data_IF_554781538689
#
_entry.id   IF_554781538689
#
_cell.length_a   1.000
_cell.length_b   1.000
_cell.length_c   1.000
_cell.angle_alpha   90.00
_cell.angle_beta   90.00
_cell.angle_gamma   90.00
#
_symmetry.space_group_name_H-M   'P 1'
#
loop_
_entity.id
_entity.type
_entity.pdbx_description
1 polymer ?
#
# COMPACT_ATOMS: atom_id res chain seq x y z
N UNK A 1 9.08 43.74 -25.11
CA UNK A 1 10.27 42.69 -24.85
C UNK A 1 9.88 41.49 -24.06
N UNK A 2 8.96 40.75 -24.80
CA UNK A 2 9.46 39.21 -24.85
C UNK A 2 8.71 38.74 -22.98
N UNK A 3 8.08 37.79 -23.25
CA UNK A 3 7.59 36.49 -22.20
C UNK A 3 8.66 35.40 -22.35
N UNK A 4 9.78 34.69 -21.54
CA UNK A 4 10.33 33.69 -22.11
C UNK A 4 9.85 32.77 -21.28
N UNK A 5 8.59 32.08 -21.75
CA UNK A 5 7.83 30.80 -21.57
C UNK A 5 9.36 29.64 -21.48
N UNK A 6 9.91 28.96 -20.95
CA UNK A 6 10.93 27.79 -20.90
C UNK A 6 10.17 26.89 -21.22
N UNK A 7 10.75 25.76 -22.32
CA UNK A 7 9.88 24.66 -23.11
C UNK A 7 10.17 23.86 -22.30
N UNK A 8 9.14 22.93 -21.50
CA UNK A 8 8.96 22.00 -21.21
C UNK A 8 9.26 20.68 -21.85
N UNK A 9 10.68 19.99 -21.45
CA UNK A 9 10.89 18.81 -21.62
C UNK A 9 9.54 17.63 -22.08
N UNK A 10 9.06 17.01 -23.23
CA UNK A 10 8.19 16.16 -23.29
C UNK A 10 8.57 14.71 -22.45
N UNK A 11 8.12 14.03 -22.04
CA UNK A 11 8.76 12.97 -21.32
C UNK A 11 8.30 11.92 -21.90
N UNK A 12 9.62 11.25 -22.70
CA UNK A 12 9.31 10.13 -23.54
C UNK A 12 8.61 8.59 -23.16
N UNK A 13 7.60 8.83 -23.31
CA UNK A 13 6.96 7.24 -23.09
C UNK A 13 7.52 6.49 -23.13
N UNK A 14 7.97 5.27 -22.66
CA UNK A 14 8.26 4.12 -22.73
C UNK A 14 6.92 3.12 -23.31
N UNK A 15 7.12 3.01 -24.93
CA UNK A 15 5.90 2.33 -25.23
C UNK A 15 6.69 0.42 -24.66
N UNK A 16 6.00 -0.11 -23.88
CA UNK A 16 5.88 -1.59 -23.20
C UNK A 16 5.13 -1.75 -25.01
N UNK A 17 5.46 -3.81 -25.14
CA UNK A 17 5.02 -4.30 -26.23
C UNK A 17 3.86 -4.73 -25.55
N UNK A 18 2.69 -4.89 -26.25
CA UNK A 18 1.17 -4.90 -26.00
C UNK A 18 1.41 -6.48 -26.20
N UNK A 19 1.71 -7.19 -24.98
CA UNK A 19 1.51 -8.78 -24.71
C UNK A 19 -0.20 -9.61 -25.14
N UNK A 20 0.43 -10.02 -26.18
CA UNK A 20 -1.34 -10.55 -26.09
C UNK A 20 -1.47 -11.55 -25.59
N UNK A 21 -2.92 -11.62 -24.07
CA UNK A 21 -3.07 -12.45 -23.12
C UNK A 21 -3.32 -14.15 -23.68
N UNK A 22 -2.81 -14.78 -23.81
CA UNK A 22 -2.85 -16.12 -24.31
C UNK A 22 -4.09 -16.77 -23.82
N UNK A 23 -4.32 -16.63 -22.24
CA UNK A 23 -5.49 -17.02 -21.51
C UNK A 23 -5.10 -18.61 -20.62
N UNK A 24 -3.70 -18.64 -20.73
CA UNK A 24 -2.73 -20.30 -19.94
C UNK A 24 -3.02 -19.93 -18.90
N UNK A 25 -2.99 -18.44 -18.24
CA UNK A 25 -3.04 -18.82 -16.40
C UNK A 25 -4.54 -18.96 -16.27
N UNK A 26 -5.65 -18.63 -17.09
CA UNK A 26 -7.38 -18.93 -17.10
C UNK A 26 -7.20 -20.48 -16.70
N UNK A 27 -6.60 -21.02 -17.96
CA UNK A 27 -6.51 -22.58 -18.21
C UNK A 27 -5.83 -23.21 -16.91
N UNK A 28 -5.09 -22.34 -16.53
CA UNK A 28 -4.62 -23.37 -15.19
C UNK A 28 -4.92 -22.88 -13.45
N UNK A 29 -5.67 -21.82 -13.40
CA UNK A 29 -5.60 -21.17 -12.30
C UNK A 29 -7.35 -20.99 -12.11
N UNK A 30 -8.33 -20.74 -13.45
CA UNK A 30 -9.55 -20.16 -13.24
C UNK A 30 -10.01 -20.55 -12.48
N UNK A 31 -10.19 -22.14 -11.72
CA UNK A 31 -10.51 -23.08 -10.63
C UNK A 31 -11.02 -22.14 -9.52
N UNK A 32 -9.38 -21.40 -9.00
CA UNK A 32 -8.95 -20.23 -7.71
C UNK A 32 -9.98 -19.37 -7.27
N UNK A 33 -10.10 -19.18 -6.64
CA UNK A 33 -10.29 -17.65 -6.20
C UNK A 33 -9.18 -16.73 -6.54
N UNK A 34 -8.00 -16.89 -6.42
CA UNK A 34 -6.70 -16.58 -6.69
C UNK A 34 -5.46 -17.39 -6.39
N UNK A 35 -4.68 -16.40 -7.23
CA UNK A 35 -3.56 -16.75 -7.53
C UNK A 35 -2.18 -16.17 -6.36
N UNK A 36 -1.31 -16.93 -5.89
CA UNK A 36 0.18 -16.00 -5.58
C UNK A 36 0.80 -15.66 -6.45
N UNK A 37 1.37 -14.38 -6.42
CA UNK A 37 2.50 -13.92 -7.24
C UNK A 37 3.60 -14.95 -7.45
N UNK A 38 4.07 -15.96 -6.60
CA UNK A 38 4.99 -17.01 -7.16
C UNK A 38 4.60 -18.22 -7.44
N UNK A 39 3.01 -18.57 -7.35
CA UNK A 39 2.55 -18.97 -8.36
C UNK A 39 2.45 -18.83 -10.08
N UNK A 40 2.18 -17.51 -10.07
CA UNK A 40 2.16 -16.82 -11.67
C UNK A 40 3.84 -16.67 -12.10
N UNK A 41 4.55 -16.69 -11.63
CA UNK A 41 5.74 -16.35 -12.27
C UNK A 41 7.20 -17.23 -11.71
N UNK A 42 6.72 -18.32 -11.26
CA UNK A 42 7.42 -19.27 -10.61
C UNK A 42 8.72 -18.86 -9.99
N UNK A 43 8.03 -17.34 -9.16
CA UNK A 43 9.53 -17.18 -8.83
C UNK A 43 9.74 -17.72 -7.03
N UNK A 44 10.55 -18.44 -7.05
CA UNK A 44 10.78 -19.11 -5.43
C UNK A 44 10.25 -20.66 -5.65
N UNK A 45 11.01 -21.70 -5.38
CA UNK A 45 9.73 -23.04 -4.87
C UNK A 45 8.62 -22.74 -4.11
N UNK A 46 7.52 -22.68 -5.18
CA UNK A 46 6.61 -22.70 -4.18
C UNK A 46 6.02 -24.06 -3.33
N UNK A 47 6.08 -23.79 -2.14
CA UNK A 47 6.06 -25.02 -1.41
C UNK A 47 4.45 -25.57 -1.18
N UNK A 48 4.32 -26.52 -1.96
CA UNK A 48 2.90 -26.87 -2.20
C UNK A 48 2.23 -27.56 -0.41
N UNK A 49 3.30 -28.07 0.35
CA UNK A 49 2.79 -28.23 2.03
C UNK A 49 2.77 -27.09 3.01
N UNK A 50 3.68 -26.20 2.89
CA UNK A 50 3.10 -24.52 3.07
C UNK A 50 1.45 -23.67 3.15
N UNK A 51 1.52 -24.32 1.53
CA UNK A 51 0.39 -23.86 0.75
C UNK A 51 -0.69 -24.49 1.21
N UNK A 52 -0.93 -25.20 1.89
CA UNK A 52 -2.11 -26.58 1.98
C UNK A 52 -1.98 -26.11 3.22
N UNK A 53 -1.09 -26.04 4.36
CA UNK A 53 -1.14 -25.79 5.81
C UNK A 53 -2.14 -23.93 5.87
N UNK A 54 -1.06 -22.89 4.57
CA UNK A 54 -1.98 -21.99 5.12
C UNK A 54 -3.28 -22.10 4.76
N UNK A 55 -4.03 -22.48 3.45
CA UNK A 55 -5.20 -22.93 3.20
C UNK A 55 -6.22 -23.72 4.39
N UNK A 56 -5.35 -24.51 5.31
CA UNK A 56 -6.14 -25.05 6.04
C UNK A 56 -6.25 -24.11 7.80
N UNK A 57 -5.32 -23.30 7.80
CA UNK A 57 -5.45 -22.43 8.60
C UNK A 57 -6.48 -21.44 8.64
N UNK A 58 -6.29 -20.84 7.38
CA UNK A 58 -7.63 -20.05 6.92
C UNK A 58 -8.85 -20.55 6.78
N UNK A 59 -8.98 -21.51 6.76
CA UNK A 59 -10.45 -22.57 6.49
C UNK A 59 -10.96 -22.31 8.20
N UNK A 60 -10.40 -22.16 9.29
CA UNK A 60 -10.43 -22.14 10.81
C UNK A 60 -11.04 -20.66 10.67
N UNK A 61 -11.01 -19.74 10.37
CA UNK A 61 -10.77 -18.24 9.77
C UNK A 61 -12.88 -17.84 8.98
N UNK A 62 -12.89 -18.89 8.36
CA UNK A 62 -14.16 -19.03 7.15
C UNK A 62 -15.35 -17.82 7.89
N UNK A 63 -15.89 -17.62 8.78
CA UNK A 63 -16.57 -16.74 9.38
C UNK A 63 -16.37 -15.26 9.73
N UNK A 64 -15.22 -14.98 9.83
CA UNK A 64 -14.19 -13.75 9.94
C UNK A 64 -14.10 -13.42 8.39
N UNK A 65 -15.11 -11.85 8.85
CA UNK A 65 -14.68 -10.86 7.16
C UNK A 65 -13.55 -10.05 7.46
N UNK A 66 -12.39 -10.23 9.12
CA UNK A 66 -10.84 -9.49 9.00
C UNK A 66 -10.64 -10.29 9.73
N UNK A 67 -8.88 -11.24 9.14
CA UNK A 67 -7.97 -11.88 10.00
C UNK A 67 -6.98 -10.99 11.08
N UNK A 68 -7.09 -10.73 11.84
CA UNK A 68 -5.42 -9.99 12.34
C UNK A 68 -4.18 -10.72 12.06
N UNK A 69 -3.25 -10.39 11.65
CA UNK A 69 -1.96 -10.84 11.57
C UNK A 69 -1.35 -11.38 12.68
N UNK A 70 -1.77 -10.96 14.17
CA UNK A 70 -1.64 -11.70 15.32
C UNK A 70 -2.22 -12.81 15.21
N UNK A 71 -4.02 -13.27 14.96
CA UNK A 71 -4.26 -14.08 15.01
C UNK A 71 -4.05 -15.41 14.06
N UNK A 72 -3.40 -15.03 12.96
CA UNK A 72 -2.51 -15.84 12.00
C UNK A 72 -1.31 -16.41 12.48
N UNK A 73 -0.58 -16.04 12.68
CA UNK A 73 0.95 -15.98 13.13
C UNK A 73 1.23 -16.28 14.80
N UNK A 74 0.07 -15.98 15.59
CA UNK A 74 0.32 -16.91 16.85
C UNK A 74 1.42 -15.83 17.45
N UNK A 75 1.39 -14.70 17.27
CA UNK A 75 2.34 -13.72 18.06
C UNK A 75 1.29 -13.05 19.22
N UNK A 76 2.23 -13.39 20.49
CA UNK A 76 1.40 -12.57 21.51
C UNK A 76 0.59 -10.89 21.29
N UNK A 77 -0.72 -11.26 21.87
CA UNK A 77 -1.56 -9.97 21.42
C UNK A 77 -0.97 -9.09 22.23
N UNK A 78 -0.61 -7.93 21.18
CA UNK A 78 0.14 -6.48 21.80
C UNK A 78 -1.22 -6.02 21.96
N UNK A 79 -1.21 -5.74 23.39
CA UNK A 79 -2.32 -4.52 23.47
C UNK A 79 -2.32 -3.60 22.67
N UNK A 80 -3.86 -2.90 22.14
CA UNK A 80 -3.44 -1.69 21.02
C UNK A 80 -2.65 -0.71 21.12
N UNK A 81 -2.32 -0.75 22.41
CA UNK A 81 -1.29 0.40 22.32
C UNK A 81 0.40 0.32 22.31
N UNK A 82 0.44 -1.25 22.45
CA UNK A 82 1.68 -2.02 21.97
C UNK A 82 1.83 -2.41 20.22
N UNK A 83 0.70 -2.59 20.24
CA UNK A 83 0.50 -2.87 18.20
C UNK A 83 0.53 -0.94 17.84
N UNK A 84 -0.02 -0.19 18.27
CA UNK A 84 0.61 1.17 17.72
C UNK A 84 2.48 1.72 18.24
N UNK A 85 2.63 1.41 19.20
CA UNK A 85 3.89 1.03 19.73
C UNK A 85 5.08 0.79 18.67
N UNK A 86 4.67 -0.26 18.16
CA UNK A 86 5.73 -1.32 17.55
C UNK A 86 5.30 -0.96 15.88
N UNK A 87 4.27 -0.41 15.49
CA UNK A 87 4.30 0.15 14.16
C UNK A 87 4.40 1.79 14.40
N UNK A 88 4.91 2.59 15.45
CA UNK A 88 5.69 3.43 15.37
C UNK A 88 7.33 3.40 15.26
N UNK A 89 7.76 1.98 15.69
CA UNK A 89 9.05 1.22 15.94
C UNK A 89 9.64 1.06 14.00
N UNK A 90 8.04 0.74 13.33
CA UNK A 90 8.58 0.13 12.17
C UNK A 90 8.25 1.62 11.36
N UNK A 91 8.92 2.52 11.83
CA UNK A 91 9.41 3.98 11.14
C UNK A 91 9.25 4.68 9.55
N UNK A 92 7.65 4.08 8.87
CA UNK A 92 8.22 4.79 7.76
C UNK A 92 6.10 4.16 6.70
N UNK A 93 5.43 3.68 7.45
CA UNK A 93 3.86 3.22 6.68
C UNK A 93 2.83 3.81 7.88
N UNK A 94 3.42 3.73 9.31
CA UNK A 94 2.59 3.95 10.42
C UNK A 94 2.23 5.79 10.57
N UNK A 95 3.11 5.98 10.20
CA UNK A 95 2.95 7.62 10.21
C UNK A 95 2.31 8.33 9.20
N UNK A 96 1.91 8.24 8.28
CA UNK A 96 0.98 8.59 6.99
C UNK A 96 -0.03 7.51 7.15
N UNK A 97 -0.85 6.85 7.80
CA UNK A 97 -1.86 6.38 8.16
C UNK A 97 -2.73 6.81 9.23
N UNK A 98 -1.07 7.01 10.31
CA UNK A 98 -2.12 7.42 11.43
C UNK A 98 -2.29 9.44 11.28
N UNK A 99 -1.49 10.09 10.28
CA UNK A 99 -1.61 11.32 9.86
C UNK A 99 -3.20 11.59 9.12
N UNK A 100 -3.70 10.64 7.90
CA UNK A 100 -4.86 10.65 7.10
C UNK A 100 -5.90 10.25 8.04
N UNK A 101 -5.84 9.67 8.98
CA UNK A 101 -7.07 8.59 10.36
C UNK A 101 -7.23 10.22 11.03
N UNK A 102 -6.21 10.90 11.38
CA UNK A 102 -6.38 12.34 12.10
C UNK A 102 -6.99 13.13 11.49
N UNK A 103 -6.68 13.29 10.24
CA UNK A 103 -7.35 14.34 9.16
C UNK A 103 -9.02 13.82 8.76
N UNK A 104 -9.11 12.73 8.26
CA UNK A 104 -10.68 12.49 8.27
C UNK A 104 -11.09 12.69 9.36
N UNK A 105 -10.53 12.09 10.76
CA UNK A 105 -11.32 12.39 11.82
C UNK A 105 -11.45 14.09 12.11
N UNK A 106 -10.58 14.76 11.80
CA UNK A 106 -10.83 15.94 12.00
C UNK A 106 -11.79 16.86 10.98
N UNK A 107 -11.92 16.39 9.78
CA UNK A 107 -12.38 17.05 8.56
C UNK A 107 -13.49 16.24 7.90
N UNK A 108 -14.20 15.30 9.07
CA UNK A 108 -15.52 14.77 7.46
C UNK A 108 -16.43 15.51 8.88
N UNK A 109 -16.36 16.42 9.38
CA UNK A 109 -17.75 17.62 10.37
C UNK A 109 -17.55 19.24 9.93
N UNK A 110 -16.18 19.87 10.02
CA UNK A 110 -16.37 20.58 9.64
C UNK A 110 -15.31 22.01 9.07
N UNK A 111 -15.65 22.57 7.83
CA UNK A 111 -15.57 23.57 7.42
C UNK A 111 -14.10 23.48 6.43
N UNK A 112 -14.40 23.73 4.70
CA UNK A 112 -13.77 23.45 3.95
C UNK A 112 -12.13 24.89 3.91
N UNK A 113 -12.65 25.53 4.72
CA UNK A 113 -11.34 26.86 5.12
C UNK A 113 -10.41 26.33 6.36
N UNK A 114 -10.90 25.15 6.99
CA UNK A 114 -9.86 23.91 7.89
C UNK A 114 -9.19 23.42 6.74
N UNK A 115 -9.63 22.33 6.25
CA UNK A 115 -8.93 21.72 5.11
C UNK A 115 -7.93 22.47 3.94
N UNK A 116 -8.23 23.78 3.54
CA UNK A 116 -7.43 24.66 3.13
C UNK A 116 -6.26 24.92 4.04
N UNK A 117 -6.07 25.30 5.19
CA UNK A 117 -5.23 25.93 5.74
C UNK A 117 -4.32 24.16 5.89
N UNK A 118 -4.95 23.18 6.49
CA UNK A 118 -4.36 22.31 6.44
C UNK A 118 -3.26 21.76 5.16
N UNK A 119 -4.21 22.08 4.18
CA UNK A 119 -3.36 22.08 2.83
C UNK A 119 -2.39 22.43 2.76
N UNK A 120 -2.38 23.84 3.04
CA UNK A 120 -1.64 25.00 2.62
C UNK A 120 -0.08 24.96 3.62
N UNK A 121 -0.64 24.05 4.88
CA UNK A 121 0.56 24.00 5.71
C UNK A 121 1.07 22.09 5.68
N UNK A 122 0.79 21.47 4.91
CA UNK A 122 1.12 20.30 4.37
C UNK A 122 2.01 20.38 3.24
N UNK A 123 1.73 21.16 2.20
CA UNK A 123 2.45 21.43 0.75
C UNK A 123 3.84 21.97 1.27
N UNK A 124 3.80 22.99 2.16
CA UNK A 124 4.68 23.76 2.29
C UNK A 124 5.99 22.74 3.13
N UNK A 125 5.69 21.93 3.91
CA UNK A 125 6.10 20.85 4.47
C UNK A 125 6.93 19.67 3.67
N UNK A 126 5.78 19.34 2.57
CA UNK A 126 6.06 18.54 1.21
C UNK A 126 7.37 19.22 0.90
N UNK A 127 7.12 20.40 0.42
CA UNK A 127 7.88 21.40 -0.32
C UNK A 127 9.43 21.56 0.00
N UNK A 128 9.76 21.34 1.38
CA UNK A 128 10.50 21.43 2.32
C UNK A 128 11.91 20.00 2.09
N UNK A 129 10.85 19.49 2.46
CA UNK A 129 11.19 17.90 2.14
C UNK A 129 11.75 16.93 0.90
N UNK A 130 10.92 17.22 -0.14
CA UNK A 130 11.61 17.47 -1.40
C UNK A 130 12.49 18.35 -1.64
N UNK A 131 12.60 19.80 -1.39
CA UNK A 131 13.66 20.58 -1.64
C UNK A 131 15.16 20.16 -1.22
N UNK A 132 15.01 19.79 0.19
CA UNK A 132 16.17 18.78 1.35
C UNK A 132 16.96 17.82 0.50
N UNK A 133 15.29 16.82 0.48
CA UNK A 133 15.93 15.35 -0.84
C UNK A 133 16.45 15.77 -1.87
N UNK A 134 16.41 16.85 -3.03
CA UNK A 134 17.10 17.27 -4.03
C UNK A 134 18.48 18.03 -3.89
N UNK A 135 18.40 18.55 -2.19
CA UNK A 135 19.92 19.14 -2.37
C UNK A 135 20.69 18.38 -1.51
N UNK A 136 20.18 16.63 -1.43
CA UNK A 136 21.55 16.27 -0.27
C UNK A 136 21.79 14.81 -1.65
#
# INVERSE_FOLDING_TARGET
MTSSTAPVESSTSKKYKDVEYTGDVAKRFGTQKGISSDQFYGINSYDEDKANEARSKLQSFGGATSISSSDYYGEEPMTQQQFAASRARNGSSGDIETQIYDIAGKYIGEDMNAIKGALEQGAGKLGDYLRDYLRN
#
